data_IF_929285596453
#
_entry.id   IF_929285596453
#
_cell.length_a   1.000
_cell.length_b   1.000
_cell.length_c   1.000
_cell.angle_alpha   90.00
_cell.angle_beta   90.00
_cell.angle_gamma   90.00
#
_symmetry.space_group_name_H-M   'P 1'
#
loop_
_entity.id
_entity.type
_entity.pdbx_description
1 polymer ?
#
# COMPACT_ATOMS: atom_id res chain seq x y z
N UNK A 1 19.10 -4.91 -20.64
CA UNK A 1 18.05 -3.88 -21.05
C UNK A 1 17.87 -2.93 -19.34
N UNK A 2 17.15 -1.87 -19.91
CA UNK A 2 16.96 -0.59 -19.01
C UNK A 2 15.96 -0.24 -19.12
N UNK A 3 15.18 0.03 -18.40
CA UNK A 3 13.87 1.11 -18.25
C UNK A 3 14.41 2.64 -17.79
N UNK A 4 14.27 3.75 -19.09
CA UNK A 4 14.45 4.62 -18.57
C UNK A 4 13.82 5.62 -18.92
N UNK A 5 13.19 6.90 -18.43
CA UNK A 5 12.03 8.11 -18.23
C UNK A 5 12.63 9.00 -18.74
N UNK A 6 11.97 9.62 -20.28
CA UNK A 6 12.74 10.56 -21.12
C UNK A 6 12.15 11.71 -20.15
N UNK A 7 13.90 12.97 -20.78
CA UNK A 7 13.26 13.89 -19.66
C UNK A 7 13.79 15.36 -20.90
N UNK A 8 14.02 15.01 -21.96
CA UNK A 8 14.59 15.91 -23.54
C UNK A 8 13.31 15.48 -24.62
N UNK A 9 12.82 16.57 -24.67
CA UNK A 9 12.00 16.76 -26.06
C UNK A 9 12.14 16.68 -27.43
N UNK A 10 13.42 15.56 -27.72
CA UNK A 10 14.32 15.70 -28.81
C UNK A 10 14.97 14.34 -29.14
N UNK A 11 14.58 13.43 -28.30
CA UNK A 11 15.04 11.98 -28.37
C UNK A 11 14.25 11.11 -29.05
N UNK A 12 15.07 10.44 -30.01
CA UNK A 12 14.76 8.87 -30.74
C UNK A 12 15.36 7.59 -30.40
N UNK A 13 14.19 6.71 -30.83
CA UNK A 13 14.75 5.30 -30.59
C UNK A 13 14.58 4.82 -31.98
N UNK A 14 15.53 3.37 -32.03
CA UNK A 14 15.14 2.40 -32.73
C UNK A 14 15.65 3.14 -34.20
N UNK A 15 15.65 1.90 -35.46
CA UNK A 15 16.40 2.30 -36.27
C UNK A 15 15.12 2.99 -37.23
N UNK A 16 14.05 2.87 -36.79
CA UNK A 16 12.98 4.24 -37.38
C UNK A 16 12.50 5.07 -37.06
N UNK A 17 13.93 5.35 -36.17
CA UNK A 17 13.73 6.82 -35.57
C UNK A 17 12.52 7.30 -34.85
N UNK A 18 12.07 6.52 -34.05
CA UNK A 18 10.81 7.04 -33.30
C UNK A 18 10.84 8.29 -32.15
N UNK A 19 10.44 9.45 -32.07
CA UNK A 19 10.40 9.95 -31.23
C UNK A 19 9.88 9.74 -30.13
N UNK A 20 10.06 9.92 -28.92
CA UNK A 20 10.22 10.18 -27.66
C UNK A 20 9.64 11.24 -26.93
N UNK A 21 8.71 11.47 -26.76
CA UNK A 21 8.11 12.51 -25.52
C UNK A 21 8.92 12.40 -24.41
N UNK A 22 8.89 13.86 -23.80
CA UNK A 22 8.83 13.96 -22.52
C UNK A 22 7.94 13.18 -21.48
N UNK A 23 8.30 12.32 -20.81
CA UNK A 23 7.36 11.95 -19.59
C UNK A 23 7.84 9.97 -20.32
N UNK A 24 7.83 9.51 -21.66
CA UNK A 24 7.82 8.67 -21.62
C UNK A 24 8.67 7.68 -21.41
N UNK A 25 8.48 6.28 -21.25
CA UNK A 25 9.05 5.37 -20.70
C UNK A 25 9.91 4.75 -21.71
N UNK A 26 10.98 4.25 -22.18
CA UNK A 26 11.76 3.06 -22.92
C UNK A 26 12.37 2.13 -22.57
N UNK A 27 12.38 0.89 -23.38
CA UNK A 27 13.54 0.09 -22.90
C UNK A 27 14.62 0.06 -23.78
N UNK A 28 15.80 0.45 -23.42
CA UNK A 28 17.02 0.17 -23.75
C UNK A 28 18.16 -0.72 -23.47
N UNK A 29 19.24 -0.84 -24.17
CA UNK A 29 20.52 -1.61 -23.89
C UNK A 29 21.23 -0.48 -22.49
N UNK A 30 21.61 -0.90 -21.44
CA UNK A 30 22.14 -0.28 -20.41
C UNK A 30 23.10 0.67 -20.70
N UNK A 31 24.08 0.14 -21.59
CA UNK A 31 25.21 1.03 -22.50
C UNK A 31 24.52 2.42 -22.80
N UNK A 32 23.36 2.23 -23.68
CA UNK A 32 22.45 3.56 -24.21
C UNK A 32 21.72 4.33 -23.19
N UNK A 33 21.29 3.63 -22.11
CA UNK A 33 21.07 4.31 -20.69
C UNK A 33 21.42 5.07 -20.45
N UNK A 34 22.85 4.74 -19.72
CA UNK A 34 23.80 5.42 -19.16
C UNK A 34 23.93 6.55 -20.14
N UNK A 35 24.58 6.16 -21.14
CA UNK A 35 25.04 7.68 -21.87
C UNK A 35 23.87 8.59 -22.12
N UNK A 36 22.42 7.75 -21.91
CA UNK A 36 21.65 8.92 -21.83
C UNK A 36 21.46 10.10 -20.71
N UNK A 37 21.34 9.50 -19.92
CA UNK A 37 21.50 9.76 -18.42
C UNK A 37 22.22 10.54 -17.61
N UNK A 38 24.03 10.26 -18.96
CA UNK A 38 24.94 10.98 -18.63
C UNK A 38 24.72 12.37 -19.27
N UNK A 39 24.54 12.69 -20.28
CA UNK A 39 24.09 13.65 -20.84
C UNK A 39 22.63 14.44 -20.62
N UNK A 40 21.95 14.04 -19.43
CA UNK A 40 20.76 14.27 -19.30
C UNK A 40 19.17 14.18 -20.05
N UNK A 41 19.49 13.28 -20.96
CA UNK A 41 18.33 12.63 -21.81
C UNK A 41 17.26 12.15 -21.06
N UNK A 42 17.60 11.09 -20.35
CA UNK A 42 16.86 10.76 -19.77
C UNK A 42 16.99 9.87 -17.97
N UNK A 43 16.31 9.87 -17.01
CA UNK A 43 16.21 9.22 -15.90
C UNK A 43 16.32 7.31 -15.91
N UNK A 44 17.42 7.33 -14.96
CA UNK A 44 17.20 5.56 -15.17
C UNK A 44 16.00 5.74 -13.95
N UNK A 45 15.32 4.35 -14.21
CA UNK A 45 13.95 4.02 -13.62
C UNK A 45 14.51 2.66 -13.02
N UNK A 46 14.59 2.34 -11.34
CA UNK A 46 14.92 1.24 -10.86
C UNK A 46 13.46 0.83 -10.48
N UNK A 47 13.65 -0.54 -10.56
CA UNK A 47 12.89 -1.31 -10.08
C UNK A 47 11.92 -0.83 -8.59
N UNK A 48 11.68 0.24 -7.68
CA UNK A 48 11.67 0.59 -6.66
C UNK A 48 10.67 0.26 -6.13
N UNK A 49 9.83 -0.56 -5.38
CA UNK A 49 8.67 -1.36 -4.36
C UNK A 49 8.66 -0.22 -3.44
N UNK A 50 7.80 0.57 -3.93
CA UNK A 50 6.67 1.98 -2.95
C UNK A 50 5.85 1.28 -2.00
N UNK A 51 6.34 1.18 -0.47
CA UNK A 51 5.41 0.89 0.39
C UNK A 51 4.20 2.08 0.40
N UNK A 52 3.33 1.25 0.25
CA UNK A 52 1.85 2.17 -0.14
C UNK A 52 1.26 1.62 1.47
N UNK A 53 1.63 2.92 2.45
CA UNK A 53 0.84 2.49 3.46
C UNK A 53 -0.85 2.61 3.53
N UNK A 54 -1.14 1.18 3.96
CA UNK A 54 -2.48 0.52 3.87
C UNK A 54 -2.84 1.96 5.04
N UNK A 55 -3.57 2.49 4.62
CA UNK A 55 -4.37 3.77 5.98
C UNK A 55 -5.17 2.70 6.55
N UNK A 56 -4.86 2.46 7.56
CA UNK A 56 -5.85 2.13 8.76
C UNK A 56 -6.81 2.97 8.95
N UNK A 57 -8.04 2.35 8.68
CA UNK A 57 -9.41 3.29 8.93
C UNK A 57 -9.21 2.90 10.60
N UNK A 58 -9.07 4.19 11.48
CA UNK A 58 -9.24 4.68 12.95
C UNK A 58 -11.06 3.71 12.98
N UNK A 59 -10.54 2.77 13.67
CA UNK A 59 -12.22 1.70 14.01
C UNK A 59 -12.28 2.52 15.11
N UNK A 60 -13.20 3.92 14.95
CA UNK A 60 -13.95 4.33 15.48
C UNK A 60 -15.30 3.97 15.76
N UNK A 61 -15.40 2.53 15.32
CA UNK A 61 -16.90 2.21 15.88
C UNK A 61 -17.36 2.03 17.54
N UNK A 62 -17.88 2.78 17.84
CA UNK A 62 -18.00 2.84 19.17
C UNK A 62 -18.45 1.61 19.92
N UNK A 63 -17.85 0.59 20.91
CA UNK A 63 -18.08 -0.25 21.18
C UNK A 63 -19.51 0.02 22.09
N UNK A 64 -20.63 -0.71 21.63
CA UNK A 64 -22.28 -0.85 22.50
C UNK A 64 -21.84 -0.72 23.94
N UNK A 65 -22.57 -0.27 24.91
CA UNK A 65 -22.81 0.11 25.86
C UNK A 65 -23.09 -1.02 26.88
N UNK A 66 -23.02 -1.00 28.07
CA UNK A 66 -23.36 -2.61 28.32
C UNK A 66 -24.62 -2.38 28.93
N UNK A 67 -25.31 -3.35 28.48
CA UNK A 67 -27.26 -3.47 28.11
C UNK A 67 -27.31 -3.35 30.06
N UNK A 68 -27.96 -2.41 30.38
CA UNK A 68 -28.41 -2.10 31.88
C UNK A 68 -29.51 -3.21 31.88
N UNK A 69 -29.29 -4.34 32.86
CA UNK A 69 -30.68 -5.32 33.25
C UNK A 69 -31.95 -4.81 33.70
N UNK A 70 -32.77 -5.20 32.99
CA UNK A 70 -34.36 -5.04 33.38
C UNK A 70 -34.31 -5.11 34.68
N UNK A 71 -35.17 -4.39 35.75
CA UNK A 71 -35.21 -4.35 36.90
C UNK A 71 -36.55 -5.23 36.41
N UNK A 72 -36.71 -6.68 37.06
CA UNK A 72 -37.69 -7.61 37.26
C UNK A 72 -38.09 -7.75 38.61
N UNK A 73 -38.90 -7.75 39.48
CA UNK A 73 -39.09 -8.05 40.70
C UNK A 73 -39.59 -9.64 40.93
N UNK A 74 -39.05 -10.00 42.48
CA UNK A 74 -39.37 -11.27 42.99
C UNK A 74 -39.52 -12.19 43.62
N UNK A 75 -39.20 -12.70 44.68
CA UNK A 75 -39.44 -13.90 45.29
C UNK A 75 -37.88 -15.21 45.93
N UNK A 76 -37.60 -14.69 46.42
CA UNK A 76 -37.94 -15.00 47.96
C UNK A 76 -36.94 -16.90 48.00
N UNK A 77 -36.33 -16.63 48.79
CA UNK A 77 -35.75 -18.33 49.64
C UNK A 77 -35.25 -19.28 49.31
N UNK A 78 -34.85 -20.08 49.16
CA UNK A 78 -34.28 -20.97 50.31
C UNK A 78 -32.60 -21.61 50.41
N UNK A 79 -32.19 -21.73 51.64
CA UNK A 79 -31.03 -22.41 51.49
C UNK A 79 -31.12 -23.81 51.46
N UNK A 80 -29.92 -24.53 50.74
CA UNK A 80 -29.13 -25.78 51.32
C UNK A 80 -27.67 -25.95 51.19
N UNK A 81 -27.23 -26.33 52.35
CA UNK A 81 -25.85 -26.41 52.18
C UNK A 81 -26.10 -28.25 51.41
N UNK A 82 -24.61 -28.47 51.04
CA UNK A 82 -24.40 -29.85 50.38
C UNK A 82 -22.95 -29.88 49.69
N UNK A 83 -22.26 -29.80 51.23
CA UNK A 83 -21.20 -30.90 50.95
C UNK A 83 -20.72 -32.28 50.22
N UNK A 84 -19.70 -32.01 49.50
CA UNK A 84 -19.09 -33.18 48.83
C UNK A 84 -17.46 -33.40 49.13
N UNK A 85 -17.39 -34.41 50.13
CA UNK A 85 -16.24 -34.57 50.49
C UNK A 85 -15.58 -35.46 49.61
N UNK A 86 -14.03 -35.40 49.18
CA UNK A 86 -13.44 -36.60 48.56
C UNK A 86 -13.25 -37.57 49.73
#
# INVERSE_FOLDING_TARGET
MALVKVIAGNLFSGANLQKLEVGDFAEVDQATAQRWALIGLVELIEDSVFEVATPTQDTNEPEPEPEKPPRGKGGKKDKSDGDNAE
#
